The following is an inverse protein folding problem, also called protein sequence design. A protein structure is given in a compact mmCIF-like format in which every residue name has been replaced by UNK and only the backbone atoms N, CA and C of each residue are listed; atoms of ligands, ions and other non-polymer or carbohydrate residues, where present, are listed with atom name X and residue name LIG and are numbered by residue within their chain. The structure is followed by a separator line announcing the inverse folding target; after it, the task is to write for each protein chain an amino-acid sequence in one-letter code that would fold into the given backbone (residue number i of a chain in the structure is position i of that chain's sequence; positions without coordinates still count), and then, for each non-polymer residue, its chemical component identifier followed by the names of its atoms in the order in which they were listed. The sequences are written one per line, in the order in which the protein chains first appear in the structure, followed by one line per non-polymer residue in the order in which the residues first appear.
data_IF_582587531460
#
_entry.id   IF_582587531460
#
_cell.length_a   1.000
_cell.length_b   1.000
_cell.length_c   1.000
_cell.angle_alpha   90.00
_cell.angle_beta   90.00
_cell.angle_gamma   90.00
#
_symmetry.space_group_name_H-M   'P 1'
#
loop_
_entity.id
_entity.type
_entity.pdbx_description
1 polymer ?
#
# COMPACT_ATOMS: atom_id res chain seq x y z
N UNK A 1 -0.13 -10.49 -33.43
CA UNK A 1 0.62 -9.33 -32.85
C UNK A 1 0.53 -9.53 -31.47
N UNK A 2 1.71 -10.10 -30.69
CA UNK A 2 1.46 -10.21 -29.26
C UNK A 2 1.38 -8.19 -28.58
N UNK A 3 -0.29 -8.26 -27.87
CA UNK A 3 -0.75 -7.14 -27.58
C UNK A 3 0.16 -6.97 -26.41
N UNK A 4 1.18 -5.89 -26.15
CA UNK A 4 2.33 -6.37 -24.70
C UNK A 4 1.03 -5.47 -23.91
N UNK A 5 1.01 -5.99 -22.36
CA UNK A 5 -0.13 -5.63 -21.73
C UNK A 5 0.60 -3.84 -20.99
N UNK A 6 -0.90 -3.36 -21.17
CA UNK A 6 -0.13 -1.88 -20.52
C UNK A 6 -1.27 -1.88 -19.46
N UNK A 7 -0.22 -1.18 -18.76
CA UNK A 7 -1.03 -0.92 -16.62
C UNK A 7 -0.76 0.73 -16.62
N UNK A 8 -2.31 0.92 -16.06
CA UNK A 8 -2.39 1.81 -15.12
C UNK A 8 -2.53 1.82 -13.66
N UNK A 9 -1.68 2.61 -12.93
CA UNK A 9 -2.02 2.51 -11.66
C UNK A 9 -2.26 4.16 -11.35
N UNK A 10 -2.88 4.33 -10.42
CA UNK A 10 -3.82 5.22 -9.78
C UNK A 10 -2.81 5.86 -8.77
N UNK A 11 -3.25 7.63 -8.05
CA UNK A 11 -2.71 8.24 -7.17
C UNK A 11 -3.37 7.62 -5.70
N UNK A 12 -4.15 6.75 -5.37
CA UNK A 12 -4.55 6.68 -4.39
C UNK A 12 -3.87 6.49 -2.90
N UNK A 13 -2.51 5.66 -2.92
CA UNK A 13 -1.88 5.80 -2.08
C UNK A 13 -0.84 6.18 -1.63
N UNK A 14 -0.48 7.05 -2.65
CA UNK A 14 0.52 8.34 -3.26
C UNK A 14 0.19 9.50 -2.69
N UNK A 15 -1.38 9.52 -2.60
CA UNK A 15 -1.70 10.85 -1.83
C UNK A 15 -2.57 10.63 -0.40
N UNK A 16 -2.37 9.70 0.20
CA UNK A 16 -2.33 8.92 1.20
C UNK A 16 -1.58 8.99 2.15
N UNK A 17 -0.36 8.64 1.79
CA UNK A 17 1.16 8.46 2.23
C UNK A 17 2.20 9.39 1.81
N UNK A 18 2.75 9.78 2.98
CA UNK A 18 4.31 10.48 2.60
C UNK A 18 5.61 9.52 2.92
N UNK A 19 4.68 8.53 3.73
CA UNK A 19 5.95 7.14 3.79
C UNK A 19 5.34 6.13 4.16
N UNK A 20 5.60 5.12 3.66
CA UNK A 20 4.09 3.99 3.91
C UNK A 20 4.94 2.38 3.45
N UNK A 21 4.20 1.66 3.36
CA UNK A 21 4.89 0.73 3.03
C UNK A 21 4.12 -0.13 1.77
N UNK A 22 2.77 0.30 1.54
CA UNK A 22 1.99 0.14 0.23
C UNK A 22 2.53 1.00 -0.43
N UNK A 23 3.26 2.20 -0.36
CA UNK A 23 3.44 2.80 -1.65
C UNK A 23 4.89 2.43 -2.05
N UNK A 24 5.57 2.30 -0.65
CA UNK A 24 7.19 1.73 -1.11
C UNK A 24 6.79 0.54 -2.06
N UNK A 25 5.18 -0.15 -1.83
CA UNK A 25 5.52 -1.06 -2.38
C UNK A 25 5.04 -1.54 -4.06
N UNK A 26 4.27 -0.52 -4.34
CA UNK A 26 3.82 -0.19 -5.80
C UNK A 26 4.86 0.42 -6.32
N UNK A 27 5.94 1.30 -5.75
CA UNK A 27 7.16 1.90 -6.17
C UNK A 27 8.15 1.28 -6.81
N UNK A 28 8.00 -0.48 -6.02
CA UNK A 28 9.08 -1.63 -6.31
C UNK A 28 8.23 -2.29 -7.26
N UNK A 29 7.36 -2.80 -7.19
CA UNK A 29 7.09 -3.70 -8.09
C UNK A 29 6.95 -2.66 -9.92
N UNK A 30 6.52 -1.38 -10.02
CA UNK A 30 6.27 -0.65 -10.95
C UNK A 30 7.75 -0.68 -11.58
N UNK A 31 8.85 -0.11 -10.59
CA UNK A 31 10.27 0.13 -11.41
C UNK A 31 10.94 -1.31 -11.71
N UNK A 32 10.31 -2.25 -11.61
CA UNK A 32 10.57 -3.26 -12.35
C UNK A 32 10.19 -4.05 -13.37
N UNK A 33 8.61 -3.45 -13.26
CA UNK A 33 7.79 -3.94 -14.85
C UNK A 33 8.50 -3.59 -15.90
N UNK A 34 8.91 -4.72 -16.46
CA UNK A 34 9.08 -5.19 -18.08
C UNK A 34 7.81 -4.70 -18.89
N UNK A 35 6.94 -4.07 -18.54
CA UNK A 35 5.58 -3.74 -19.24
C UNK A 35 5.41 -2.30 -19.26
N UNK A 36 4.54 -1.70 -20.59
CA UNK A 36 3.82 0.12 -20.66
C UNK A 36 3.29 -0.29 -19.47
N UNK A 37 3.55 0.94 -18.79
CA UNK A 37 2.87 1.23 -17.41
C UNK A 37 2.46 2.86 -17.65
N UNK A 38 1.66 3.65 -16.86
CA UNK A 38 1.56 4.45 -16.64
C UNK A 38 1.26 4.98 -15.12
N UNK A 39 1.49 5.95 -14.29
CA UNK A 39 0.76 6.51 -12.95
C UNK A 39 0.15 7.81 -12.92
N UNK A 40 -0.95 7.60 -12.65
CA UNK A 40 -1.63 9.14 -12.55
C UNK A 40 -1.57 9.92 -11.48
N UNK A 41 -0.56 10.07 -11.24
CA UNK A 41 0.90 11.15 -10.38
C UNK A 41 0.89 12.16 -11.32
N UNK A 42 0.17 13.61 -11.09
CA UNK A 42 0.41 14.81 -11.54
C UNK A 42 1.56 15.14 -10.15
N UNK A 43 0.93 15.38 -8.18
CA UNK A 43 1.49 16.14 -7.69
C UNK A 43 1.69 15.06 -6.67
N UNK A 44 2.94 15.27 -5.84
CA UNK A 44 3.18 13.82 -4.87
C UNK A 44 4.00 14.62 -3.78
N UNK A 45 3.78 14.40 -2.81
CA UNK A 45 5.16 14.32 -1.53
C UNK A 45 5.35 12.98 -1.22
N UNK A 46 4.54 12.49 -1.78
CA UNK A 46 5.43 10.75 -1.34
C UNK A 46 6.71 10.55 -1.30
N UNK A 47 7.83 9.98 -0.25
CA UNK A 47 9.08 9.81 -0.79
C UNK A 47 9.68 8.87 -1.59
N UNK A 48 8.94 7.80 -1.39
CA UNK A 48 9.34 6.76 -2.40
C UNK A 48 8.90 7.03 -3.76
N UNK A 49 8.14 7.44 -3.87
CA UNK A 49 8.15 8.27 -5.56
C UNK A 49 8.43 9.20 -6.20
N UNK A 50 9.40 10.06 -5.19
CA UNK A 50 10.04 11.35 -5.62
C UNK A 50 11.49 10.11 -5.59
N UNK A 51 11.89 9.69 -5.16
CA UNK A 51 13.37 8.70 -5.65
C UNK A 51 13.39 7.88 -6.71
N UNK A 52 12.11 7.35 -7.08
CA UNK A 52 12.16 6.14 -8.23
C UNK A 52 11.69 7.25 -9.41
N UNK A 53 11.89 7.17 -10.55
CA UNK A 53 11.92 6.92 -12.24
C UNK A 53 10.31 6.73 -12.94
N UNK A 54 9.50 6.35 -12.24
CA UNK A 54 8.12 5.48 -12.26
C UNK A 54 7.27 6.32 -12.76
N UNK A 55 7.17 7.59 -12.16
CA UNK A 55 6.08 8.72 -12.70
C UNK A 55 6.75 9.72 -13.28
N UNK A 56 7.01 9.78 -14.86
CA UNK A 56 7.71 10.82 -15.39
C UNK A 56 6.65 12.12 -15.40
N UNK A 57 6.32 12.46 -15.30
CA UNK A 57 5.65 13.88 -15.15
C UNK A 57 5.04 14.43 -14.10
N UNK A 58 5.45 13.87 -13.14
CA UNK A 58 4.77 13.82 -11.64
C UNK A 58 6.18 15.29 -11.17
N UNK A 59 5.04 16.12 -10.60
CA UNK A 59 5.96 17.72 -9.28
C UNK A 59 5.98 17.41 -7.96
N UNK A 60 7.06 17.00 -7.79
CA UNK A 60 6.86 16.50 -6.08
C UNK A 60 6.86 18.23 -5.26
N UNK A 61 6.42 18.13 -4.32
CA UNK A 61 5.58 19.61 -3.60
C UNK A 61 6.19 19.16 -1.76
N UNK A 62 7.01 19.97 -1.42
CA UNK A 62 7.28 19.86 -0.47
C UNK A 62 6.27 20.01 0.70
N UNK A 63 5.96 19.06 2.00
CA UNK A 63 5.02 18.68 2.68
C UNK A 63 4.56 20.13 3.34
N UNK A 64 4.75 21.00 3.91
CA UNK A 64 4.22 22.31 4.15
C UNK A 64 3.90 22.91 3.04
N UNK A 65 3.60 22.85 1.57
CA UNK A 65 3.11 23.43 0.69
C UNK A 65 2.13 22.24 0.31
N UNK A 66 2.45 21.28 0.63
CA UNK A 66 1.35 19.80 0.39
C UNK A 66 0.39 19.75 0.84
N UNK A 67 0.36 20.19 2.29
CA UNK A 67 -0.64 20.57 3.45
C UNK A 67 -1.52 21.67 3.14
N UNK A 68 -0.85 22.72 3.01
CA UNK A 68 -1.75 23.96 2.64
C UNK A 68 -2.68 23.50 1.31
N UNK A 69 -2.44 22.30 0.19
CA UNK A 69 -3.13 22.52 -0.47
C UNK A 69 -3.57 20.76 -0.99
N UNK A 70 -3.83 20.44 0.06
CA UNK A 70 -3.78 18.95 -0.50
C UNK A 70 -4.91 18.79 -0.96
N UNK A 71 -5.79 18.96 -0.55
CA UNK A 71 -7.59 18.93 -1.46
C UNK A 71 -7.89 19.14 -3.27
N UNK A 72 -6.52 20.67 -3.20
CA UNK A 72 -6.90 20.99 -4.68
C UNK A 72 -5.86 19.50 -5.31
N UNK A 73 -4.75 19.29 -5.02
CA UNK A 73 -3.72 18.63 -5.56
C UNK A 73 -4.60 17.07 -5.49
N UNK A 74 -4.92 16.41 -4.93
CA UNK A 74 -5.97 15.34 -4.66
C UNK A 74 -7.12 15.28 -6.01
N UNK A 75 -7.65 16.78 -6.00
CA UNK A 75 -8.39 16.40 -7.15
C UNK A 75 -7.76 16.66 -8.62
N UNK A 76 -6.64 17.06 -8.62
CA UNK A 76 -6.09 16.86 -9.82
C UNK A 76 -5.09 15.78 -10.03
N UNK A 77 -4.80 15.00 -9.29
CA UNK A 77 -3.99 13.54 -9.45
C UNK A 77 -5.24 12.66 -9.48
N UNK A 78 -6.73 12.88 -9.14
CA UNK A 78 -8.12 12.23 -9.41
C UNK A 78 -8.89 12.57 -10.79
N UNK A 79 -8.76 13.83 -10.98
CA UNK A 79 -8.88 14.12 -12.83
C UNK A 79 -7.77 13.49 -13.48
N UNK A 80 -6.78 13.39 -13.38
CA UNK A 80 -5.35 12.38 -14.00
C UNK A 80 -6.07 10.89 -14.35
N UNK A 81 -6.11 10.63 -12.85
CA UNK A 81 -6.88 9.15 -13.66
C UNK A 81 -7.88 9.55 -14.13
N UNK A 82 -9.12 9.71 -14.04
CA UNK A 82 -10.49 10.01 -14.51
C UNK A 82 -9.91 9.99 -15.81
N UNK A 83 -8.78 11.24 -16.62
CA UNK A 83 -8.77 10.75 -18.19
C UNK A 83 -7.91 9.97 -18.65
N UNK A 84 -7.19 9.01 -18.06
CA UNK A 84 -6.35 8.18 -18.31
C UNK A 84 -7.31 6.80 -18.22
N UNK A 85 -8.02 6.69 -17.43
CA UNK A 85 -8.96 5.67 -17.59
C UNK A 85 -9.87 5.55 -18.67
N UNK A 86 -10.01 6.97 -19.65
CA UNK A 86 -10.98 7.30 -20.97
C UNK A 86 -9.99 6.93 -22.02
N UNK A 87 -8.92 6.69 -21.85
CA UNK A 87 -7.75 6.40 -22.82
C UNK A 87 -8.60 5.24 -24.05
N UNK A 88 -8.77 5.36 -25.12
CA UNK A 88 -9.01 4.55 -26.38
C UNK A 88 -7.71 3.17 -26.70
N UNK A 89 -7.26 2.62 -26.00
CA UNK A 89 -5.97 1.87 -25.72
C UNK A 89 -6.65 0.59 -24.85
N UNK A 90 -6.29 -0.37 -25.29
CA UNK A 90 -6.24 -1.75 -24.06
C UNK A 90 -5.96 -2.02 -23.12
N UNK A 91 -5.78 -1.52 -21.96
CA UNK A 91 -4.98 -1.92 -20.64
C UNK A 91 -5.44 -2.34 -19.43
N UNK A 92 -5.07 -3.06 -18.37
CA UNK A 92 -5.18 -3.46 -17.49
C UNK A 92 -5.35 -1.86 -16.03
N UNK A 93 -6.15 -2.19 -15.25
CA UNK A 93 -6.53 -1.36 -14.20
C UNK A 93 -5.79 -1.88 -13.14
N UNK A 94 -5.21 -1.58 -11.94
CA UNK A 94 -4.62 -1.54 -10.72
C UNK A 94 -4.37 -0.56 -10.07
N UNK A 95 -5.38 -0.36 -9.20
CA UNK A 95 -6.12 0.92 -8.04
C UNK A 95 -4.53 0.36 -7.31
N UNK A 96 -4.18 1.37 -6.45
CA UNK A 96 -2.99 1.45 -5.31
C UNK A 96 -3.47 1.78 -3.65
N UNK A 97 -4.88 1.86 -3.98
CA UNK A 97 -5.78 1.82 -2.59
C UNK A 97 -6.81 1.07 -2.92
N UNK A 98 -8.36 1.52 -1.99
CA UNK A 98 -9.36 0.61 -1.73
C UNK A 98 -10.70 2.51 -2.15
N UNK A 99 -10.48 3.35 -2.50
CA UNK A 99 -11.45 4.51 -3.28
C UNK A 99 -11.97 3.59 -4.45
N UNK A 100 -13.55 3.29 -4.36
CA UNK A 100 -13.91 2.68 -5.65
C UNK A 100 -14.81 3.40 -6.60
N UNK A 101 -14.43 4.75 -6.22
CA UNK A 101 -14.84 5.92 -7.14
C UNK A 101 -14.16 6.12 -8.82
N UNK A 102 -14.03 5.14 -9.07
CA UNK A 102 -12.91 4.77 -10.90
C UNK A 102 -13.67 3.45 -11.17
N UNK A 103 -14.82 2.83 -10.42
CA UNK A 103 -15.95 2.37 -11.11
C UNK A 103 -16.60 2.91 -12.08
N UNK A 104 -16.99 4.10 -11.57
CA UNK A 104 -17.54 4.80 -12.09
C UNK A 104 -17.16 5.28 -13.89
N UNK A 105 -16.34 4.97 -14.10
CA UNK A 105 -15.40 5.47 -15.29
C UNK A 105 -14.80 4.21 -16.13
N UNK A 106 -14.46 3.16 -15.43
CA UNK A 106 -13.39 2.14 -16.12
C UNK A 106 -14.60 1.74 -16.83
N UNK A 107 -16.05 1.12 -16.98
CA UNK A 107 -16.48 0.82 -17.79
C UNK A 107 -16.57 -1.02 -17.63
N UNK A 108 -15.79 -1.59 -18.86
CA UNK A 108 -15.44 -3.11 -19.00
C UNK A 108 -13.98 -3.35 -18.88
N UNK A 109 -13.43 -2.81 -18.90
CA UNK A 109 -11.84 -2.86 -18.60
C UNK A 109 -11.40 -3.41 -17.13
N UNK A 110 -10.76 -4.65 -17.80
CA UNK A 110 -10.26 -5.83 -16.49
C UNK A 110 -9.40 -5.13 -15.60
N UNK A 111 -9.60 -4.90 -14.20
CA UNK A 111 -8.66 -4.78 -12.98
C UNK A 111 -8.39 -5.59 -12.31
N UNK A 112 -7.47 -5.48 -11.53
CA UNK A 112 -6.61 -6.26 -10.68
C UNK A 112 -6.11 -5.32 -9.49
N UNK A 113 -6.79 -5.94 -8.26
CA UNK A 113 -6.65 -5.20 -6.99
C UNK A 113 -5.46 -5.99 -6.12
N UNK A 114 -4.68 -5.49 -5.47
CA UNK A 114 -3.46 -5.81 -4.52
C UNK A 114 -4.57 -5.75 -2.42
N UNK A 115 -4.43 -7.01 -1.93
CA UNK A 115 -4.87 -6.81 -0.85
C UNK A 115 -3.70 -6.71 0.00
N UNK A 116 -3.56 -6.00 1.12
CA UNK A 116 -2.36 -6.07 1.88
C UNK A 116 -2.79 -6.62 3.33
N UNK A 117 -3.49 -7.01 3.34
CA UNK A 117 -4.32 -7.17 4.84
C UNK A 117 -5.92 -7.11 4.77
N UNK A 118 -6.84 -7.88 6.00
CA UNK A 118 -7.84 -7.70 6.19
C UNK A 118 -8.33 -7.52 7.85
N UNK A 119 -7.30 -6.62 8.55
CA UNK A 119 -7.18 -5.62 9.41
C UNK A 119 -8.47 -5.47 10.33
N UNK A 120 -8.88 -4.26 9.15
CA UNK A 120 -9.89 -3.64 9.40
C UNK A 120 -11.39 -4.61 9.54
N UNK A 121 -11.50 -5.78 8.60
CA UNK A 121 -12.51 -6.30 9.01
C UNK A 121 -12.46 -7.54 10.41
N UNK A 122 -11.65 -7.98 10.45
CA UNK A 122 -10.66 -8.23 12.07
C UNK A 122 -10.87 -8.05 12.91
N UNK A 123 -10.95 -6.54 13.06
CA UNK A 123 -10.67 -5.93 14.18
C UNK A 123 -11.62 -4.28 14.12
N UNK A 124 -12.72 -4.19 13.44
CA UNK A 124 -13.38 -3.63 13.50
C UNK A 124 -13.51 -2.13 14.10
N UNK A 125 -13.31 -2.50 15.44
CA UNK A 125 -13.63 -1.38 16.90
C UNK A 125 -12.64 -1.27 17.40
N UNK A 126 -11.05 -1.92 16.81
CA UNK A 126 -10.15 -0.94 16.61
C UNK A 126 -9.63 0.31 15.72
N UNK A 127 -10.47 1.05 14.95
CA UNK A 127 -10.35 1.60 13.78
C UNK A 127 -11.56 2.31 13.56
N UNK A 128 -11.49 3.94 13.90
CA UNK A 128 -12.41 4.66 13.58
C UNK A 128 -12.70 4.95 11.69
N UNK A 129 -14.29 4.73 11.55
CA UNK A 129 -13.92 4.79 10.40
C UNK A 129 -14.15 3.58 9.55
N UNK A 130 -13.70 2.25 10.25
CA UNK A 130 -13.44 0.97 9.09
C UNK A 130 -15.04 0.77 8.74
N UNK A 131 -15.97 1.18 8.92
CA UNK A 131 -17.23 0.52 8.29
C UNK A 131 -16.71 0.96 6.75
N UNK A 132 -16.46 1.95 6.63
CA UNK A 132 -16.26 2.96 5.02
C UNK A 132 -15.59 2.06 4.38
N UNK A 133 -14.28 2.22 5.48
CA UNK A 133 -13.29 1.37 4.22
C UNK A 133 -13.23 0.06 4.56
N UNK A 134 -14.21 -0.50 5.08
CA UNK A 134 -14.85 -2.13 4.95
C UNK A 134 -15.29 -2.36 3.56
N UNK A 135 -16.49 -1.18 3.37
CA UNK A 135 -17.37 -1.45 3.02
C UNK A 135 -16.78 -0.99 1.37
N UNK A 136 -16.04 -0.33 1.19
CA UNK A 136 -15.17 -0.30 -0.14
C UNK A 136 -14.34 -0.95 -0.85
N UNK A 137 -13.12 -1.81 0.10
CA UNK A 137 -12.57 -2.74 0.39
C UNK A 137 -13.73 -4.00 -0.46
N UNK A 138 -14.16 -4.33 0.35
CA UNK A 138 -15.34 -5.28 -0.32
C UNK A 138 -15.88 -4.82 -2.10
N UNK A 139 -16.17 -3.85 -2.48
CA UNK A 139 -16.56 -3.39 -3.16
C UNK A 139 -15.48 -3.85 -4.38
N UNK A 140 -14.80 -3.03 -4.35
CA UNK A 140 -13.35 -3.38 -5.53
C UNK A 140 -12.97 -4.79 -5.03
N UNK A 141 -12.72 -5.54 -4.18
CA UNK A 141 -12.69 -6.68 -4.40
C UNK A 141 -13.58 -7.83 -4.91
N UNK A 142 -14.90 -7.60 -4.50
CA UNK A 142 -16.14 -8.48 -5.19
C UNK A 142 -16.16 -7.95 -6.68
N UNK A 143 -15.81 -6.87 -7.21
CA UNK A 143 -16.12 -6.71 -8.54
C UNK A 143 -14.46 -6.88 -9.60
N UNK A 144 -13.32 -6.63 -8.74
CA UNK A 144 -12.15 -6.96 -9.41
C UNK A 144 -12.49 -8.06 -10.05
N UNK A 145 -11.45 -8.58 -11.49
CA UNK A 145 -11.08 -9.60 -12.42
C UNK A 145 -10.18 -10.92 -11.58
N UNK A 146 -9.21 -10.18 -10.82
CA UNK A 146 -8.46 -10.99 -10.09
C UNK A 146 -8.16 -10.40 -8.81
N UNK A 147 -7.47 -11.26 -8.28
CA UNK A 147 -7.13 -10.69 -6.40
C UNK A 147 -5.88 -10.69 -6.25
N UNK A 148 -5.02 -10.02 -6.05
CA UNK A 148 -3.40 -10.58 -5.31
C UNK A 148 -3.56 -10.31 -3.78
N UNK A 149 -3.63 -11.55 -3.25
CA UNK A 149 -3.19 -11.57 -1.61
C UNK A 149 -1.95 -11.73 -1.56
N UNK A 150 -1.50 -11.17 -0.60
CA UNK A 150 0.27 -10.70 -0.33
C UNK A 150 0.86 -11.91 0.82
N UNK A 151 -0.16 -12.71 1.18
CA UNK A 151 -0.03 -14.20 1.88
C UNK A 151 -0.95 -14.97 1.78
N UNK A 152 -0.20 -16.32 2.13
CA UNK A 152 -1.60 -17.44 2.10
C UNK A 152 -2.63 -16.89 3.36
N UNK A 153 -2.30 -16.07 4.09
CA UNK A 153 -2.98 -16.22 5.18
C UNK A 153 -4.24 -14.59 4.84
N UNK A 154 -3.83 -13.87 3.83
CA UNK A 154 -4.67 -12.28 3.51
C UNK A 154 -5.57 -13.47 2.66
N UNK A 155 -5.07 -14.67 1.98
CA UNK A 155 -6.06 -15.60 0.90
C UNK A 155 -7.05 -16.08 1.92
N UNK A 156 -6.38 -16.39 3.07
CA UNK A 156 -8.09 -17.23 4.00
C UNK A 156 -8.71 -16.04 4.35
N UNK A 157 -8.23 -14.89 4.82
CA UNK A 157 -8.86 -14.03 5.22
C UNK A 157 -10.14 -13.22 4.65
N UNK A 158 -9.69 -13.42 3.07
CA UNK A 158 -10.69 -12.60 1.88
C UNK A 158 -11.24 -13.48 1.69
N UNK A 159 -11.25 -14.99 1.53
CA UNK A 159 -11.97 -16.31 1.35
C UNK A 159 -12.76 -16.31 2.81
N UNK A 160 -12.71 -16.56 3.29
CA UNK A 160 -13.78 -16.52 5.06
C UNK A 160 -14.81 -15.21 5.21
N UNK A 161 -14.20 -13.96 4.97
CA UNK A 161 -14.80 -13.04 5.03
C UNK A 161 -15.79 -12.85 3.75
N UNK A 162 -15.33 -12.83 3.14
CA UNK A 162 -16.36 -12.33 1.79
C UNK A 162 -16.72 -13.24 1.01
N UNK A 163 -16.48 -14.65 1.26
CA UNK A 163 -17.18 -16.15 0.72
C UNK A 163 -17.08 -15.62 -1.15
N UNK A 164 -15.98 -15.40 -1.47
CA UNK A 164 -15.54 -15.16 -2.60
C UNK A 164 -15.24 -16.64 -3.15
N UNK A 165 -15.09 -16.73 -4.93
CA UNK A 165 -13.87 -17.82 -5.49
C UNK A 165 -13.13 -17.93 -5.19
N UNK A 166 -11.94 -18.79 -4.68
CA UNK A 166 -10.46 -18.96 -4.20
C UNK A 166 -9.31 -19.17 -5.58
N UNK A 167 -10.49 -19.33 -6.61
CA UNK A 167 -9.51 -19.22 -8.33
C UNK A 167 -9.03 -17.88 -8.45
N UNK A 168 -10.07 -16.72 -8.02
CA UNK A 168 -10.12 -15.41 -7.97
C UNK A 168 -9.13 -15.34 -7.47
N UNK A 169 -8.14 -15.64 -6.56
CA UNK A 169 -7.46 -15.16 -5.41
C UNK A 169 -6.32 -15.43 -6.10
N UNK A 170 -4.78 -15.11 -6.44
CA UNK A 170 -3.78 -15.31 -6.29
C UNK A 170 -2.42 -15.10 -5.16
N UNK A 171 -1.40 -15.48 -4.64
CA UNK A 171 -1.22 -15.50 -3.65
C UNK A 171 0.57 -15.08 -4.51
N UNK A 172 0.53 -13.48 -3.75
CA UNK A 172 2.32 -13.32 -4.26
C UNK A 172 3.07 -12.33 -3.50
N UNK A 173 4.01 -13.09 -2.92
CA UNK A 173 4.44 -12.89 -1.17
C UNK A 173 5.44 -11.21 -2.00
N UNK A 174 5.54 -10.84 -0.95
CA UNK A 174 6.74 -9.43 -0.80
C UNK A 174 7.92 -9.71 -0.96
N UNK A 175 8.97 -9.40 -1.77
CA UNK A 175 10.52 -9.26 -1.76
C UNK A 175 10.74 -8.21 -0.74
N UNK A 176 11.73 -8.60 -0.84
CA UNK A 176 12.59 -7.20 -0.27
C UNK A 176 14.29 -6.42 -1.19
N UNK A 177 13.87 -5.53 -0.95
CA UNK A 177 15.17 -4.59 -1.77
C UNK A 177 16.24 -4.20 -0.66
N UNK A 178 15.92 -4.63 0.60
CA UNK A 178 16.58 -3.93 1.55
C UNK A 178 18.17 -4.96 1.33
N UNK A 179 19.22 -4.11 1.55
CA UNK A 179 20.83 -4.64 1.23
C UNK A 179 20.98 -4.02 2.93
N UNK A 180 21.60 -5.09 3.44
CA UNK A 180 23.07 -4.63 4.46
C UNK A 180 23.70 -3.45 4.36
N UNK A 181 23.47 -2.62 5.17
CA UNK A 181 24.68 -1.50 5.31
C UNK A 181 26.17 -1.72 5.66
N UNK A 182 26.93 -1.09 4.79
CA UNK A 182 28.50 -1.52 5.54
C UNK A 182 28.74 -0.75 6.57
N UNK A 183 28.17 0.44 6.71
CA UNK A 183 27.95 1.74 7.78
C UNK A 183 27.49 1.38 8.74
N UNK A 184 28.20 1.04 9.72
CA UNK A 184 28.03 0.73 11.24
C UNK A 184 28.14 2.06 12.10
N UNK A 185 27.46 2.90 12.40
CA UNK A 185 27.74 4.24 13.05
C UNK A 185 26.85 4.46 14.10
N UNK A 186 26.18 3.30 13.92
CA UNK A 186 24.99 2.99 15.32
C UNK A 186 25.19 2.54 16.57
N UNK A 187 25.58 3.59 18.15
CA UNK A 187 25.89 2.78 18.93
C UNK A 187 24.88 1.87 19.31
N UNK A 188 25.05 0.33 18.89
CA UNK A 188 23.81 -0.40 19.86
C UNK A 188 24.40 -0.83 21.10
N UNK A 189 23.10 -1.45 21.91
CA UNK A 189 23.41 -2.75 22.96
C UNK A 189 24.13 -3.92 22.14
N UNK A 190 24.89 -4.41 23.16
CA UNK A 190 25.45 -6.27 22.29
C UNK A 190 23.95 -7.11 22.71
N UNK A 191 23.03 -6.51 23.44
CA UNK A 191 21.92 -7.29 23.61
C UNK A 191 20.51 -6.53 23.45
N UNK A 192 19.83 -6.85 22.47
CA UNK A 192 18.42 -5.96 22.36
C UNK A 192 17.69 -6.43 21.56
N UNK A 193 16.60 -6.10 21.89
CA UNK A 193 15.07 -6.16 21.42
C UNK A 193 14.42 -5.15 20.36
N UNK A 194 14.77 -5.36 18.76
CA UNK A 194 14.38 -4.21 18.54
C UNK A 194 13.07 -4.09 18.00
N UNK A 195 12.11 -3.16 18.19
CA UNK A 195 10.61 -2.99 17.52
C UNK A 195 10.62 -1.72 16.59
N UNK A 196 10.21 -1.92 15.23
CA UNK A 196 10.43 -1.58 13.66
C UNK A 196 8.51 -1.18 13.50
N UNK A 197 8.10 -0.09 14.13
CA UNK A 197 6.83 0.28 13.33
C UNK A 197 6.14 1.72 14.42
N UNK A 198 4.71 1.55 13.90
CA UNK A 198 3.74 2.70 14.68
C UNK A 198 3.98 2.21 15.84
N UNK A 199 3.78 2.67 17.24
CA UNK A 199 3.21 2.04 18.60
C UNK A 199 1.97 2.19 18.38
N UNK A 200 0.97 2.49 17.68
CA UNK A 200 -0.51 2.25 17.80
C UNK A 200 -1.51 0.66 18.04
N UNK A 201 -2.50 1.16 18.67
CA UNK A 201 -2.93 0.23 19.29
C UNK A 201 -3.35 -1.36 18.99
N UNK A 202 -3.05 -1.34 17.41
CA UNK A 202 -3.38 -3.21 17.12
C UNK A 202 -1.81 -3.55 16.98
N UNK A 203 -0.60 -3.32 16.93
CA UNK A 203 0.50 -3.62 17.27
C UNK A 203 0.99 -3.77 18.37
N UNK A 204 0.27 -3.20 19.50
CA UNK A 204 0.15 -3.85 20.75
C UNK A 204 1.66 -3.50 21.32
N UNK A 205 2.16 -2.53 21.38
CA UNK A 205 4.08 -2.38 21.58
C UNK A 205 3.49 -2.09 23.59
N UNK A 206 2.10 -1.89 23.50
CA UNK A 206 2.37 -1.83 25.48
C UNK A 206 2.79 -2.96 25.99
N UNK A 207 1.82 -4.06 25.64
CA UNK A 207 2.29 -5.55 26.08
C UNK A 207 3.62 -5.49 26.14
N UNK A 208 4.44 -5.39 24.57
CA UNK A 208 5.58 -5.50 24.68
C UNK A 208 6.90 -4.99 25.87
N UNK A 209 5.88 -3.76 25.90
CA UNK A 209 6.73 -3.03 27.36
C UNK A 209 6.98 -3.28 28.54
N UNK A 210 5.30 -3.75 28.80
CA UNK A 210 5.08 -4.75 30.06
C UNK A 210 6.10 -5.77 30.49
N UNK A 211 5.84 -6.88 29.29
CA UNK A 211 6.65 -8.10 29.29
C UNK A 211 8.14 -7.87 29.23
N UNK A 212 8.59 -6.78 28.47
CA UNK A 212 10.15 -6.08 28.55
C UNK A 212 10.44 -6.25 30.31
N UNK A 213 9.48 -5.17 30.52
CA UNK A 213 10.55 -4.92 32.19
C UNK A 213 9.84 -5.64 32.90
N UNK A 214 9.36 -6.97 32.91
CA UNK A 214 9.60 -8.55 33.95
C UNK A 214 10.94 -9.20 32.79
N UNK A 215 10.92 -8.96 32.03
CA UNK A 215 12.45 -9.54 31.47
C UNK A 215 13.59 -8.47 31.53
N UNK A 216 13.48 -8.08 31.82
CA UNK A 216 14.45 -6.66 32.21
C UNK A 216 14.99 -6.73 33.82
N UNK A 217 14.18 -7.01 34.71
CA UNK A 217 14.73 -6.99 35.66
C UNK A 217 15.33 -8.37 36.38
N UNK A 218 15.19 -9.51 35.27
CA UNK A 218 15.86 -10.64 35.69
C UNK A 218 17.01 -10.70 34.65
N UNK A 219 17.08 -9.68 33.55
CA UNK A 219 18.30 -9.74 32.87
C UNK A 219 18.63 -7.76 32.81
N UNK A 220 19.25 -7.39 33.17
CA UNK A 220 19.66 -5.84 32.90
C UNK A 220 20.58 -5.70 31.96
N UNK A 221 21.41 -6.46 31.11
CA UNK A 221 22.18 -6.58 29.84
C UNK A 221 21.30 -6.66 28.45
N UNK A 222 20.21 -6.84 28.75
CA UNK A 222 19.11 -7.17 27.61
C UNK A 222 18.39 -5.42 27.58
N UNK A 223 18.40 -4.90 26.27
CA UNK A 223 17.43 -3.38 26.08
C UNK A 223 16.88 -3.66 24.66
N UNK A 224 15.74 -2.58 24.89
CA UNK A 224 14.01 -2.56 23.92
C UNK A 224 15.09 -1.23 23.09
N UNK A 225 15.30 -1.44 21.66
CA UNK A 225 15.80 -0.39 20.83
C UNK A 225 14.39 0.02 20.23
#
# INVERSE_FOLDING_TARGET
MDIQPYIIYDSQVFDQQKFGGISRYFCEIISKLQFKYDIAVQYTENHYLSQTRVARHRIYIPHFLFNCYAQKLYRKNRKLTRKMLRAPVPYIYHPTYYDPSFLNYIGNTPFVVTVHDMIYERFPESFSGAEEIIRQKKEIIMKANRVIAISEYTKKDIIEILKINPEKIDVIYHGTSLRASQEHNLSLPEKYILFVGDRTFYKNFQLLLEAFSIVHQKNQYLHLV
#
